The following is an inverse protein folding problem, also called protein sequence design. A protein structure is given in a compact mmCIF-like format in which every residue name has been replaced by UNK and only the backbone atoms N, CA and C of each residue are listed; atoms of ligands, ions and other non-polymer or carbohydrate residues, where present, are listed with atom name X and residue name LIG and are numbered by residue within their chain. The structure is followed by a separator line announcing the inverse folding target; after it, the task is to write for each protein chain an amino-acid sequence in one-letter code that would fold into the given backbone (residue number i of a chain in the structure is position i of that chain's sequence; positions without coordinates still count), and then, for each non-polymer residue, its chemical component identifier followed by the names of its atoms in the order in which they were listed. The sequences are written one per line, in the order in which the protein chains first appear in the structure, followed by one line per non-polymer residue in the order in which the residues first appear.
data_IF_662918404411
#
_entry.id   IF_662918404411
#
_cell.length_a   1.000
_cell.length_b   1.000
_cell.length_c   1.000
_cell.angle_alpha   90.00
_cell.angle_beta   90.00
_cell.angle_gamma   90.00
#
_symmetry.space_group_name_H-M   'P 1'
#
loop_
_entity.id
_entity.type
_entity.pdbx_description
1 polymer ?
#
# COMPACT_ATOMS: atom_id res chain seq x y z
N UNK A 1 1.97 -25.17 -19.85
CA UNK A 1 2.03 -24.64 -18.55
C UNK A 1 1.98 -23.49 -18.53
N UNK A 2 0.80 -22.85 -18.33
CA UNK A 2 0.89 -21.08 -18.14
C UNK A 2 1.48 -20.92 -16.84
N UNK A 3 2.87 -20.40 -16.80
CA UNK A 3 3.40 -20.03 -15.55
C UNK A 3 2.66 -18.92 -14.66
N UNK A 4 1.96 -19.40 -13.20
CA UNK A 4 1.49 -19.36 -12.76
C UNK A 4 1.61 -17.97 -12.25
N UNK A 5 1.85 -16.23 -12.30
CA UNK A 5 2.04 -15.54 -12.03
C UNK A 5 2.39 -14.74 -10.67
N UNK A 6 3.37 -14.03 -10.19
CA UNK A 6 3.02 -13.69 -8.92
C UNK A 6 1.35 -13.28 -8.53
N UNK A 7 0.41 -13.84 -7.36
CA UNK A 7 -0.85 -13.48 -7.09
C UNK A 7 -0.37 -12.13 -6.38
N UNK A 8 -1.49 -11.80 -5.86
CA UNK A 8 -1.61 -10.29 -4.92
C UNK A 8 -1.32 -10.32 -3.96
N UNK A 9 -1.99 -11.87 -3.11
CA UNK A 9 -1.61 -12.04 -2.43
C UNK A 9 -0.38 -12.44 -1.40
N UNK A 10 0.17 -13.12 -2.37
CA UNK A 10 1.77 -13.48 -2.38
C UNK A 10 2.31 -12.53 -2.45
N UNK A 11 2.30 -11.06 -3.34
CA UNK A 11 3.05 -9.94 -3.09
C UNK A 11 2.74 -9.62 -1.71
N UNK A 12 1.34 -9.23 -1.39
CA UNK A 12 1.22 -8.66 0.05
C UNK A 12 1.85 -9.27 0.82
N UNK A 13 2.36 -10.64 1.19
CA UNK A 13 2.24 -11.37 1.71
C UNK A 13 3.98 -11.01 2.28
N UNK A 14 4.77 -10.57 0.96
CA UNK A 14 6.18 -10.77 0.93
C UNK A 14 6.36 -8.84 1.52
N UNK A 15 5.45 -7.95 1.00
CA UNK A 15 5.49 -6.40 1.10
C UNK A 15 5.68 -6.03 2.57
N UNK A 16 4.22 -6.86 3.21
CA UNK A 16 4.57 -6.73 4.88
C UNK A 16 5.36 -7.25 5.70
N UNK A 17 5.62 -8.53 5.10
CA UNK A 17 7.15 -8.94 5.84
C UNK A 17 8.36 -8.12 5.67
N UNK A 18 8.36 -7.12 4.51
CA UNK A 18 9.56 -6.21 3.99
C UNK A 18 9.10 -5.32 4.55
N UNK A 19 8.33 -4.37 4.69
CA UNK A 19 7.88 -3.60 5.74
C UNK A 19 8.21 -3.66 7.18
N UNK A 20 7.38 -5.14 7.66
CA UNK A 20 8.23 -5.52 8.92
C UNK A 20 9.38 -5.35 9.01
N UNK A 21 10.40 -5.92 8.19
CA UNK A 21 11.52 -5.88 8.54
C UNK A 21 12.24 -4.73 8.57
N UNK A 22 12.24 -4.02 7.77
CA UNK A 22 12.54 -2.66 7.32
C UNK A 22 11.96 -1.75 8.78
N UNK A 23 10.74 -1.85 9.59
CA UNK A 23 10.91 -1.31 11.03
C UNK A 23 11.83 -2.45 11.58
N UNK A 24 11.88 -3.51 12.22
CA UNK A 24 13.07 -4.17 13.17
C UNK A 24 14.36 -3.67 12.89
N UNK A 25 14.48 -3.02 12.17
CA UNK A 25 16.20 -2.51 11.42
C UNK A 25 16.42 -1.23 12.38
N UNK A 26 15.36 -0.64 12.90
CA UNK A 26 15.31 0.63 14.09
C UNK A 26 16.03 2.09 13.31
N UNK A 27 15.68 2.05 12.32
CA UNK A 27 16.44 2.97 11.16
C UNK A 27 14.87 4.11 11.22
N UNK A 28 15.61 5.09 11.50
CA UNK A 28 14.96 6.44 12.31
C UNK A 28 14.69 7.54 10.81
N UNK A 29 13.48 7.69 10.23
CA UNK A 29 13.36 8.82 9.15
C UNK A 29 13.40 10.25 9.68
N UNK A 30 14.57 10.78 9.18
CA UNK A 30 14.88 12.44 9.65
C UNK A 30 14.87 12.75 10.82
N UNK A 31 14.32 13.50 11.36
CA UNK A 31 14.33 13.48 12.72
C UNK A 31 13.57 12.44 13.72
N UNK A 32 12.61 11.88 13.13
CA UNK A 32 11.31 11.10 13.81
C UNK A 32 12.29 10.13 14.14
N UNK A 33 11.12 8.97 15.39
CA UNK A 33 10.93 8.35 15.81
C UNK A 33 11.71 6.90 15.48
N UNK A 34 12.19 6.36 16.13
CA UNK A 34 13.00 5.08 14.92
C UNK A 34 11.04 4.05 14.44
N UNK A 35 11.69 3.55 13.58
CA UNK A 35 10.43 2.27 12.77
C UNK A 35 9.80 3.20 11.44
N UNK A 36 9.36 1.58 11.07
CA UNK A 36 8.44 2.42 9.39
C UNK A 36 7.42 3.50 9.51
N UNK A 37 6.85 3.48 11.03
CA UNK A 37 5.64 4.64 10.72
C UNK A 37 5.88 5.18 10.44
N UNK A 38 7.02 6.59 10.90
CA UNK A 38 7.08 7.89 10.10
C UNK A 38 7.28 7.80 8.79
N UNK A 39 7.84 6.87 7.90
CA UNK A 39 8.29 6.76 6.83
C UNK A 39 6.95 7.63 5.75
N UNK A 40 7.19 8.45 5.03
CA UNK A 40 6.33 8.67 3.51
C UNK A 40 6.16 7.68 2.69
N UNK A 41 5.28 7.43 1.95
CA UNK A 41 4.56 6.54 1.30
C UNK A 41 5.84 5.93 0.25
N UNK A 42 6.20 6.87 -0.87
CA UNK A 42 7.34 6.89 -1.41
C UNK A 42 8.95 5.84 -0.53
N UNK A 43 8.88 6.63 0.22
CA UNK A 43 10.24 6.14 1.40
C UNK A 43 10.00 4.51 1.88
N UNK A 44 8.93 4.30 2.32
CA UNK A 44 8.23 2.94 2.63
C UNK A 44 8.84 1.96 1.91
N UNK A 45 7.71 2.32 0.63
CA UNK A 45 7.91 1.45 -0.77
C UNK A 45 9.71 1.44 -1.06
N UNK A 46 9.97 2.15 -0.92
CA UNK A 46 11.76 2.21 -1.02
C UNK A 46 12.63 1.01 -0.28
N UNK A 47 11.85 1.06 0.93
CA UNK A 47 12.62 0.94 2.35
C UNK A 47 12.18 -1.18 2.04
N UNK A 48 10.78 -1.18 1.34
CA UNK A 48 10.33 -2.68 1.21
C UNK A 48 10.94 -3.28 -0.04
N UNK A 49 11.31 -2.65 -0.78
CA UNK A 49 11.71 -2.82 -2.12
C UNK A 49 13.43 -3.14 -1.68
N UNK A 50 13.86 -2.37 -0.98
CA UNK A 50 15.42 -2.98 -0.31
C UNK A 50 15.29 -4.32 0.03
N UNK A 51 14.74 -4.44 1.03
CA UNK A 51 14.40 -5.69 1.69
C UNK A 51 14.28 -6.64 0.71
N UNK A 52 12.83 -6.53 0.09
CA UNK A 52 12.72 -7.77 -1.16
C UNK A 52 13.52 -7.87 -1.57
N UNK A 53 14.39 -7.35 -2.00
CA UNK A 53 15.89 -7.63 -3.24
C UNK A 53 16.77 -8.09 -2.83
N UNK A 54 17.03 -7.91 -1.03
CA UNK A 54 18.10 -8.79 -0.71
C UNK A 54 17.72 -10.30 -0.37
N UNK A 55 16.64 -10.94 -1.02
CA UNK A 55 16.04 -12.11 -0.65
C UNK A 55 17.33 -13.01 -1.77
N UNK A 56 17.55 -14.17 -1.41
CA UNK A 56 18.19 -15.04 -2.06
C UNK A 56 17.50 -15.27 -3.53
N UNK A 57 18.10 -16.11 -4.66
CA UNK A 57 17.98 -16.29 -6.24
C UNK A 57 17.30 -17.37 -6.10
N UNK A 58 15.95 -17.31 -7.16
CA UNK A 58 15.43 -16.74 -7.64
C UNK A 58 15.02 -15.41 -7.00
N UNK A 59 15.46 -14.31 -7.61
CA UNK A 59 14.21 -13.28 -6.58
C UNK A 59 12.97 -12.59 -7.55
N UNK A 60 11.96 -12.83 -7.64
CA UNK A 60 10.78 -12.38 -8.41
C UNK A 60 10.91 -10.25 -8.65
N UNK A 61 11.63 -9.84 -7.16
CA UNK A 61 11.60 -8.51 -7.39
C UNK A 61 12.78 -7.92 -7.91
N UNK A 62 13.92 -8.75 -8.48
CA UNK A 62 15.30 -8.06 -9.10
C UNK A 62 15.01 -7.36 -10.01
N UNK A 63 14.03 -7.46 -10.88
CA UNK A 63 13.62 -6.60 -11.71
C UNK A 63 12.71 -5.38 -11.36
N UNK A 64 12.13 -5.31 -10.54
CA UNK A 64 10.74 -5.05 -9.89
C UNK A 64 11.53 -2.69 -9.94
N UNK A 65 11.02 -1.78 -10.49
CA UNK A 65 11.14 -0.73 -10.06
C UNK A 65 10.61 0.27 -9.77
N UNK A 66 10.99 1.04 -8.87
CA UNK A 66 10.27 2.12 -8.48
C UNK A 66 10.15 3.44 -9.68
N UNK A 67 8.93 3.86 -10.10
CA UNK A 67 8.32 4.62 -11.22
C UNK A 67 7.85 6.04 -11.04
N UNK A 68 7.43 7.30 -11.37
CA UNK A 68 6.52 8.08 -10.63
C UNK A 68 5.03 7.62 -12.04
N UNK A 69 4.75 6.56 -12.25
CA UNK A 69 3.45 6.26 -12.95
C UNK A 69 3.71 4.74 -13.02
N UNK A 70 3.78 3.36 -12.77
CA UNK A 70 2.93 3.53 -11.03
C UNK A 70 4.25 3.86 -10.30
N UNK A 71 3.74 3.55 -8.89
CA UNK A 71 4.58 4.13 -8.06
C UNK A 71 5.53 2.56 -7.65
N UNK A 72 4.95 1.82 -8.56
CA UNK A 72 6.19 0.11 -8.60
C UNK A 72 5.34 -0.61 -9.55
N UNK A 73 6.75 -1.22 -10.37
CA UNK A 73 6.23 -1.73 -11.55
C UNK A 73 7.18 -3.31 -11.26
N UNK A 74 6.66 -4.30 -11.50
CA UNK A 74 6.84 -5.93 -11.42
C UNK A 74 6.91 -5.96 -12.57
N UNK A 75 8.09 -6.72 -13.73
CA UNK A 75 7.61 -6.21 -15.04
C UNK A 75 6.75 -8.10 -15.17
N UNK A 76 6.10 -8.06 -16.43
CA UNK A 76 5.00 -9.33 -16.30
C UNK A 76 4.31 -9.87 -15.44
N UNK A 77 4.25 -8.82 -14.34
CA UNK A 77 3.27 -9.44 -12.84
C UNK A 77 2.60 -8.24 -12.59
N UNK A 78 2.71 -6.67 -12.11
CA UNK A 78 1.98 -5.79 -11.63
C UNK A 78 2.69 -4.69 -11.81
N UNK A 79 1.59 -3.72 -12.01
CA UNK A 79 1.69 -2.28 -11.62
C UNK A 79 0.68 -1.72 -10.47
N UNK A 80 1.87 -1.38 -9.69
CA UNK A 80 1.15 -1.30 -8.33
C UNK A 80 1.08 0.53 -8.07
N UNK A 81 -0.17 0.62 -7.49
CA UNK A 81 -0.08 2.35 -7.10
C UNK A 81 -0.32 2.33 -5.73
N UNK A 82 0.22 2.82 -4.42
CA UNK A 82 0.49 2.70 -3.10
C UNK A 82 0.03 4.14 -2.56
N UNK A 83 -0.61 3.51 -1.76
CA UNK A 83 -1.18 4.81 -0.42
C UNK A 83 -0.90 4.26 0.92
N UNK A 84 -0.66 5.60 1.66
CA UNK A 84 -0.88 5.80 3.06
C UNK A 84 -1.44 5.77 3.72
N UNK A 85 -2.22 5.48 4.49
CA UNK A 85 -3.12 5.82 5.37
C UNK A 85 -2.97 6.09 6.87
N UNK A 86 -2.65 7.20 7.60
CA UNK A 86 -2.05 7.45 8.96
C UNK A 86 -2.82 8.04 9.71
N UNK A 87 -4.12 7.88 10.65
CA UNK A 87 -4.29 8.66 11.48
C UNK A 87 -3.92 9.60 12.50
N UNK A 88 -2.22 9.09 13.16
CA UNK A 88 -1.67 10.06 14.11
C UNK A 88 0.12 9.81 13.20
N UNK A 89 0.23 11.31 13.42
CA UNK A 89 1.60 11.37 13.19
C UNK A 89 2.91 11.31 14.65
N UNK A 90 3.91 11.18 13.73
CA UNK A 90 5.22 10.58 14.93
C UNK A 90 4.83 11.14 16.43
N UNK A 91 4.31 12.29 16.46
CA UNK A 91 4.13 13.23 17.82
C UNK A 91 3.10 12.43 18.50
N UNK A 92 2.74 11.39 17.87
CA UNK A 92 0.90 11.06 18.39
C UNK A 92 -0.14 11.66 17.95
N UNK A 93 -0.26 12.83 18.05
CA UNK A 93 -1.28 13.83 17.71
C UNK A 93 -2.14 13.29 16.60
N UNK A 94 -3.46 13.61 16.31
CA UNK A 94 -4.04 13.13 15.34
C UNK A 94 -3.68 13.92 14.13
N UNK A 95 -3.60 13.17 12.61
CA UNK A 95 -3.46 13.62 11.58
C UNK A 95 -4.42 14.54 11.06
N UNK A 96 -4.43 15.69 10.36
CA UNK A 96 -5.59 15.59 9.56
C UNK A 96 -5.50 15.61 8.12
N UNK A 97 -6.75 15.27 7.33
CA UNK A 97 -7.31 14.88 6.01
C UNK A 97 -6.66 13.74 5.43
N UNK A 98 -6.10 13.30 6.91
CA UNK A 98 -5.57 11.25 6.06
C UNK A 98 -6.06 10.48 5.67
N UNK A 99 -7.53 10.36 5.72
CA UNK A 99 -8.55 9.65 4.44
C UNK A 99 -8.94 10.44 3.85
N UNK A 100 -8.73 11.50 3.30
CA UNK A 100 -8.60 12.02 2.02
C UNK A 100 -7.79 11.43 0.84
N UNK A 101 -6.67 10.35 1.49
CA UNK A 101 -5.98 9.80 0.45
C UNK A 101 -6.37 8.59 0.07
N UNK A 102 -7.33 7.95 0.26
CA UNK A 102 -8.23 7.08 0.56
C UNK A 102 -9.68 7.97 -0.48
N UNK A 103 -10.14 8.84 -0.28
CA UNK A 103 -11.49 8.58 -0.50
C UNK A 103 -12.03 10.02 -1.42
N UNK A 104 -11.15 11.00 -1.17
CA UNK A 104 -10.71 12.02 -2.71
C UNK A 104 -11.32 11.32 -3.48
N UNK A 105 -12.36 11.32 -4.20
CA UNK A 105 -13.33 10.71 -5.40
C UNK A 105 -12.91 11.57 -7.22
N UNK A 106 -12.56 12.96 -6.65
CA UNK A 106 -12.32 13.52 -8.12
C UNK A 106 -10.90 13.34 -8.84
N UNK A 107 -11.41 13.49 -10.28
CA UNK A 107 -10.48 12.95 -10.89
C UNK A 107 -9.03 14.41 -11.05
N UNK A 108 -8.33 13.78 -11.16
CA UNK A 108 -6.64 14.59 -11.22
C UNK A 108 -5.96 14.81 -9.78
N UNK A 109 -6.91 14.34 -8.72
CA UNK A 109 -6.45 14.06 -7.23
C UNK A 109 -5.54 12.65 -7.34
N UNK A 110 -4.47 12.77 -5.99
CA UNK A 110 -3.83 12.00 -6.08
C UNK A 110 -4.25 10.30 -4.64
N UNK A 111 -5.94 10.74 -4.95
CA UNK A 111 -6.04 9.50 -3.97
C UNK A 111 -6.29 8.26 -4.58
N UNK A 112 -6.24 6.94 -3.34
CA UNK A 112 -6.18 5.75 -4.18
C UNK A 112 -7.67 5.48 -5.13
N UNK A 113 -8.91 6.17 -5.16
CA UNK A 113 -10.10 6.53 -5.80
C UNK A 113 -9.18 7.00 -7.36
N UNK A 114 -8.34 8.02 -7.51
CA UNK A 114 -7.73 8.70 -8.51
C UNK A 114 -7.06 7.76 -9.00
N UNK A 115 -5.98 6.87 -8.07
CA UNK A 115 -4.92 5.95 -8.57
C UNK A 115 -5.67 4.78 -9.62
N UNK A 116 -6.93 4.09 -8.61
CA UNK A 116 -8.04 3.02 -9.56
C UNK A 116 -7.86 3.66 -10.97
N UNK A 117 -8.86 4.94 -10.96
CA UNK A 117 -9.08 5.63 -12.48
C UNK A 117 -7.89 5.36 -13.49
N UNK A 118 -6.86 5.92 -12.99
CA UNK A 118 -5.14 5.93 -13.81
C UNK A 118 -4.69 4.52 -13.40
N UNK A 119 -4.95 3.81 -12.91
CA UNK A 119 -4.76 2.22 -13.29
C UNK A 119 -5.51 1.33 -14.52
N UNK A 120 -6.68 1.89 -14.43
CA UNK A 120 -7.32 0.93 -15.28
C UNK A 120 -7.08 1.39 -16.91
N UNK A 121 -6.64 2.86 -17.11
CA UNK A 121 -6.55 3.29 -18.18
C UNK A 121 -5.01 3.16 -18.40
N UNK A 122 -4.25 2.29 -17.54
CA UNK A 122 -2.68 2.52 -17.34
C UNK A 122 -2.53 1.15 -18.94
N UNK A 123 -1.40 1.42 -20.08
CA UNK A 123 -0.87 0.45 -20.54
C UNK A 123 -0.14 -0.29 -20.01
N UNK A 124 0.13 -1.37 -20.55
CA UNK A 124 0.81 -2.80 -20.46
C UNK A 124 0.61 -4.30 -20.44
N UNK A 125 1.13 -5.29 -20.25
CA UNK A 125 0.43 -6.60 -20.07
C UNK A 125 0.02 -6.65 -18.38
N UNK A 126 0.81 -6.22 -17.65
CA UNK A 126 0.82 -6.61 -15.79
C UNK A 126 -0.57 -6.16 -16.00
N UNK A 127 -0.89 -6.72 -14.48
CA UNK A 127 -1.85 -6.51 -13.51
C UNK A 127 -2.03 -5.07 -12.94
N UNK A 128 -3.10 -4.85 -12.17
CA UNK A 128 -2.89 -3.52 -11.90
C UNK A 128 -3.12 -3.55 -10.70
N UNK A 129 -3.07 -3.26 -9.46
CA UNK A 129 -3.18 -3.34 -8.12
C UNK A 129 -3.03 -2.22 -7.45
N UNK A 130 -4.03 -1.84 -6.48
CA UNK A 130 -3.88 -0.90 -5.39
C UNK A 130 -3.37 -1.48 -4.27
N UNK A 131 -2.25 -1.25 -3.62
CA UNK A 131 -2.31 -1.20 -1.82
C UNK A 131 -2.22 -0.29 -1.10
N UNK A 132 -2.87 -0.41 0.21
CA UNK A 132 -2.94 0.61 0.99
C UNK A 132 -2.64 0.20 1.83
N UNK A 133 -1.91 1.02 2.81
CA UNK A 133 -0.78 0.69 4.04
C UNK A 133 -0.94 1.84 5.38
N UNK A 134 -1.24 1.53 6.49
CA UNK A 134 -1.54 2.20 7.36
C UNK A 134 -1.52 1.45 9.04
N UNK A 135 -1.22 2.52 9.84
CA UNK A 135 -0.54 2.38 11.22
C UNK A 135 -1.67 3.07 11.97
N UNK A 136 -1.75 1.67 13.05
CA UNK A 136 -2.58 1.71 14.24
C UNK A 136 -2.57 1.74 15.71
N UNK A 137 -2.84 2.42 16.52
CA UNK A 137 -2.17 1.95 18.07
C UNK A 137 -2.43 0.60 18.36
N UNK A 138 -2.48 -0.21 19.37
CA UNK A 138 -2.49 -1.44 19.93
C UNK A 138 -3.03 -0.94 21.48
N UNK A 139 -4.48 -1.24 21.77
CA UNK A 139 -5.56 -1.02 20.78
C UNK A 139 -5.71 -0.02 19.49
N UNK A 140 -6.36 0.48 18.51
CA UNK A 140 -6.67 1.12 17.93
C UNK A 140 -7.44 1.83 18.25
N UNK A 141 -7.17 3.39 18.27
CA UNK A 141 -7.84 4.49 18.75
C UNK A 141 -8.47 5.01 17.66
N UNK A 142 -7.80 4.92 16.27
CA UNK A 142 -8.93 5.22 15.34
C UNK A 142 -8.67 4.38 14.61
N UNK A 143 -9.73 3.00 14.36
CA UNK A 143 -9.60 2.40 13.52
C UNK A 143 -9.57 2.43 12.04
N UNK A 144 -9.32 2.18 10.92
CA UNK A 144 -8.79 1.68 9.50
C UNK A 144 -9.98 1.34 8.90
N UNK A 145 -10.81 0.54 9.26
CA UNK A 145 -11.71 -0.10 8.43
C UNK A 145 -12.95 0.93 8.12
N UNK A 146 -13.15 1.69 8.61
CA UNK A 146 -14.27 2.95 8.27
C UNK A 146 -13.91 3.34 7.09
N UNK A 147 -12.93 3.90 6.85
CA UNK A 147 -11.96 4.58 5.76
C UNK A 147 -11.55 3.40 4.59
N UNK A 148 -11.49 2.33 4.85
CA UNK A 148 -11.13 1.38 3.75
C UNK A 148 -12.60 1.01 2.86
N UNK A 149 -13.65 0.68 4.13
CA UNK A 149 -15.04 -0.08 3.56
C UNK A 149 -15.49 1.39 2.89
N UNK A 150 -15.14 2.59 3.26
CA UNK A 150 -15.70 3.41 2.41
C UNK A 150 -14.84 3.91 1.07
N UNK A 151 -13.87 3.87 0.92
CA UNK A 151 -12.86 3.40 -0.65
C UNK A 151 -13.66 2.37 -1.03
N UNK A 152 -13.67 0.83 -0.25
CA UNK A 152 -14.95 0.02 -1.39
C UNK A 152 -16.43 0.43 -2.08
N UNK A 153 -16.89 1.23 -1.06
CA UNK A 153 -18.10 1.51 -1.62
C UNK A 153 -17.79 2.90 -2.35
N UNK A 154 -17.02 3.61 -2.00
CA UNK A 154 -17.17 4.80 -3.54
C UNK A 154 -16.64 4.29 -4.64
N UNK A 155 -15.73 3.36 -5.00
CA UNK A 155 -15.08 2.51 -5.67
C UNK A 155 -16.23 2.22 -6.80
N UNK A 156 -16.92 0.83 -6.00
CA UNK A 156 -18.21 0.08 -6.62
C UNK A 156 -18.89 0.95 -7.12
N UNK A 157 -19.78 1.28 -6.20
CA UNK A 157 -20.96 2.27 -6.20
C UNK A 157 -21.29 3.85 -6.84
N UNK A 158 -19.93 4.65 -6.62
CA UNK A 158 -20.09 5.63 -7.07
C UNK A 158 -19.14 5.98 -8.78
N UNK A 159 -18.12 5.49 -8.41
CA UNK A 159 -17.09 5.33 -9.91
C UNK A 159 -17.27 4.12 -10.66
N UNK A 160 -17.94 3.34 -10.31
CA UNK A 160 -17.89 2.01 -11.22
C UNK A 160 -16.47 1.06 -11.34
N UNK A 161 -16.11 1.07 -10.65
CA UNK A 161 -14.58 0.40 -10.25
C UNK A 161 -14.66 -0.97 -9.92
N UNK A 162 -14.27 -1.77 -10.71
CA UNK A 162 -14.35 -3.21 -10.00
C UNK A 162 -13.20 -3.65 -9.93
N UNK A 163 -13.07 -4.43 -8.50
CA UNK A 163 -12.52 -4.69 -7.81
C UNK A 163 -12.17 -6.26 -7.47
N UNK A 164 -10.88 -6.70 -7.40
CA UNK A 164 -11.12 -7.50 -6.99
C UNK A 164 -11.74 -7.75 -5.43
N UNK A 165 -11.67 -9.10 -4.67
CA UNK A 165 -11.88 -8.97 -3.35
C UNK A 165 -10.63 -8.69 -2.48
N UNK A 166 -11.02 -7.56 -0.88
CA UNK A 166 -9.93 -7.18 -0.48
C UNK A 166 -8.94 -8.40 -0.36
N UNK A 167 -7.14 -8.30 -0.38
CA UNK A 167 -6.43 -9.03 0.60
C UNK A 167 -6.19 -8.29 1.77
N UNK A 168 -6.18 -8.24 2.78
CA UNK A 168 -5.64 -7.89 4.28
C UNK A 168 -4.58 -8.66 5.33
N UNK A 169 -3.83 -8.10 5.29
CA UNK A 169 -2.52 -8.45 6.34
C UNK A 169 -2.92 -7.35 7.56
N UNK A 170 -1.94 -8.10 9.08
CA UNK A 170 -1.86 -7.57 9.93
C UNK A 170 -0.36 -7.79 10.78
N UNK A 171 -0.18 -7.08 11.15
CA UNK A 171 1.52 -7.40 11.76
C UNK A 171 1.19 -5.98 13.18
N UNK A 172 1.19 -6.71 14.05
CA UNK A 172 1.49 -6.21 15.54
C UNK A 172 3.23 -6.10 15.90
N UNK A 173 3.37 -5.05 17.22
CA UNK A 173 4.31 -5.03 17.81
C UNK A 173 6.08 -4.16 16.80
N UNK A 174 4.98 -3.31 15.93
CA UNK A 174 6.17 -2.51 15.47
C UNK A 174 7.12 -1.66 16.33
N UNK A 175 8.05 -1.07 16.45
CA UNK A 175 8.74 -0.85 16.96
C UNK A 175 8.36 1.15 17.47
N UNK A 176 7.72 1.55 16.70
CA UNK A 176 7.66 2.98 16.77
C UNK A 176 6.50 3.13 18.01
N UNK A 177 6.59 3.68 18.93
CA UNK A 177 5.48 4.13 20.00
C UNK A 177 4.14 4.58 19.95
N UNK A 178 3.70 4.95 18.65
CA UNK A 178 2.81 5.28 17.94
C UNK A 178 1.79 4.40 17.14
N UNK A 179 3.01 4.46 16.36
CA UNK A 179 2.35 3.42 15.15
C UNK A 179 2.67 1.69 15.56
N UNK A 180 2.13 1.25 15.99
CA UNK A 180 2.12 -0.29 16.60
C UNK A 180 1.99 -1.15 16.02
N UNK A 181 1.05 -1.36 15.06
CA UNK A 181 -0.01 -2.36 14.39
C UNK A 181 0.63 -1.45 12.33
N UNK A 182 0.96 -2.74 11.96
CA UNK A 182 0.81 -2.12 10.32
C UNK A 182 -0.34 -3.18 10.15
N UNK A 183 -1.27 -2.31 9.13
CA UNK A 183 -2.07 -2.95 8.32
C UNK A 183 -1.98 -2.70 7.05
N UNK A 184 -2.04 -3.62 6.35
CA UNK A 184 -2.05 -3.57 4.62
C UNK A 184 -3.16 -4.30 4.06
N UNK A 185 -3.59 -3.28 3.24
CA UNK A 185 -4.67 -3.68 2.29
C UNK A 185 -4.73 -3.42 0.61
N UNK A 186 -5.18 -4.66 -0.04
CA UNK A 186 -5.02 -4.73 -1.50
C UNK A 186 -6.12 -5.10 -2.26
N UNK A 187 -6.27 -4.72 -3.33
CA UNK A 187 -7.27 -5.23 -5.12
C UNK A 187 -6.75 -4.88 -5.77
N UNK A 188 -6.98 -5.78 -6.90
CA UNK A 188 -6.54 -6.12 -8.06
C UNK A 188 -7.34 -4.80 -8.66
N UNK A 189 -7.27 -4.29 -9.62
CA UNK A 189 -8.11 -3.15 -10.25
C UNK A 189 -8.75 -3.76 -12.11
N UNK A 190 -9.97 -4.72 -12.22
CA UNK A 190 -10.28 -5.47 -12.86
C UNK A 190 -10.30 -4.26 -14.16
N UNK A 191 -11.43 -3.58 -14.03
CA UNK A 191 -11.77 -2.90 -14.85
C UNK A 191 -12.67 -1.80 -14.67
N UNK A 192 -13.00 -0.95 -15.27
CA UNK A 192 -14.10 0.01 -15.37
C UNK A 192 -15.28 -0.35 -15.78
N UNK A 193 -16.54 0.13 -15.11
CA UNK A 193 -18.02 -0.31 -15.45
C UNK A 193 -18.50 0.86 -16.65
N UNK A 194 -18.77 1.07 -17.26
CA UNK A 194 -19.29 1.81 -17.93
C UNK A 194 -20.92 2.70 -17.97
#
# INVERSE_FOLDING_TARGET
MVDAGMTLARFVEDFVSALKAADSSGVAHKQFQPGIGPFGEADAVKAALAVLRSKGVPNPYEKAVTKRQPDLLIPGEWQVEFKVIRPFGDNGKEAENWSQNLLHPYAGNTSSLGDCLKLATSPGPERKAVVVFGYEHEPAKIPLDPCVRGFELLASSLLGIELSQRIEQRRSGLIHPVHQVLRVFAWEVIRLLG
#
